data_IF_620984425743
#
_entry.id   IF_620984425743
#
_cell.length_a   1.000
_cell.length_b   1.000
_cell.length_c   1.000
_cell.angle_alpha   90.00
_cell.angle_beta   90.00
_cell.angle_gamma   90.00
#
_symmetry.space_group_name_H-M   'P 1'
#
loop_
_entity.id
_entity.type
_entity.pdbx_description
1 polymer ?
#
# COMPACT_ATOMS: atom_id res chain seq x y z
N UNK A 1 -6.15 -6.59 -21.65
CA UNK A 1 -5.57 -7.79 -21.61
C UNK A 1 -6.00 -7.88 -19.31
N UNK A 2 -6.48 -9.03 -19.00
CA UNK A 2 -6.37 -9.53 -17.50
C UNK A 2 -4.85 -10.31 -17.19
N UNK A 3 -4.44 -9.81 -16.39
CA UNK A 3 -3.00 -10.74 -16.16
C UNK A 3 -2.60 -10.76 -14.70
N UNK A 4 -2.02 -11.61 -13.83
CA UNK A 4 -1.69 -12.42 -12.71
C UNK A 4 -0.29 -11.82 -12.47
N UNK A 5 0.34 -11.19 -11.41
CA UNK A 5 1.91 -11.20 -11.10
C UNK A 5 2.19 -11.83 -10.01
N UNK A 6 2.80 -13.11 -9.15
CA UNK A 6 3.05 -13.02 -7.90
C UNK A 6 4.70 -13.23 -7.62
N UNK A 7 4.70 -11.90 -6.45
CA UNK A 7 6.18 -12.22 -6.10
C UNK A 7 6.63 -12.73 -4.76
N UNK A 8 6.99 -13.71 -4.45
CA UNK A 8 7.41 -14.20 -2.46
C UNK A 8 8.75 -13.83 -2.42
N UNK A 9 8.61 -13.52 -0.90
CA UNK A 9 9.95 -12.96 -0.15
C UNK A 9 9.78 -13.44 1.13
N UNK A 10 11.15 -14.02 1.63
CA UNK A 10 11.09 -14.82 2.95
C UNK A 10 11.76 -13.64 3.60
N UNK A 11 11.69 -13.98 4.76
CA UNK A 11 11.79 -12.99 6.36
C UNK A 11 12.26 -13.89 7.25
N UNK A 12 13.06 -13.79 8.44
CA UNK A 12 13.03 -14.14 9.78
C UNK A 12 12.33 -13.81 10.51
N UNK A 13 11.51 -12.57 10.42
CA UNK A 13 10.77 -11.96 11.33
C UNK A 13 9.34 -13.13 11.49
N UNK A 14 8.99 -12.91 12.62
CA UNK A 14 7.50 -13.17 13.17
C UNK A 14 6.13 -12.83 12.07
N UNK A 15 5.37 -13.35 11.38
CA UNK A 15 3.90 -13.60 10.69
C UNK A 15 3.29 -12.29 11.48
N UNK A 16 2.89 -12.20 12.54
CA UNK A 16 2.26 -11.03 13.42
C UNK A 16 3.31 -9.73 13.56
N UNK A 17 4.26 -9.80 13.56
CA UNK A 17 5.17 -8.63 13.32
C UNK A 17 5.51 -7.78 12.21
N UNK A 18 5.20 -8.44 11.21
CA UNK A 18 5.24 -7.98 10.09
C UNK A 18 3.72 -7.48 9.63
N UNK A 19 2.99 -7.77 10.16
CA UNK A 19 1.50 -8.13 10.20
C UNK A 19 0.81 -6.67 10.57
N UNK A 20 1.99 -6.45 11.89
CA UNK A 20 1.26 -4.86 12.66
C UNK A 20 2.17 -3.55 11.95
N UNK A 21 2.93 -4.06 10.73
CA UNK A 21 3.10 -3.02 9.83
C UNK A 21 2.73 -2.80 8.65
N UNK A 22 1.88 -3.94 8.19
CA UNK A 22 1.63 -3.93 7.13
C UNK A 22 0.27 -3.65 6.87
N UNK A 23 -0.53 -4.93 7.92
CA UNK A 23 -2.01 -4.64 8.28
C UNK A 23 -2.94 -3.48 7.90
N UNK A 24 -1.86 -2.53 8.66
CA UNK A 24 -3.10 -1.38 8.65
C UNK A 24 -2.11 0.07 8.37
N UNK A 25 -1.88 1.05 9.28
CA UNK A 25 -2.10 2.23 8.33
C UNK A 25 0.13 2.95 8.48
N UNK A 26 0.22 1.62 9.13
CA UNK A 26 1.62 2.42 9.76
C UNK A 26 2.90 1.90 8.91
N UNK A 27 2.48 1.39 7.52
CA UNK A 27 3.55 0.88 6.32
C UNK A 27 3.64 2.16 5.90
N UNK A 28 2.14 2.40 5.16
CA UNK A 28 1.75 4.00 4.85
C UNK A 28 2.64 5.08 5.49
N UNK A 29 2.90 5.15 6.70
CA UNK A 29 3.38 5.97 7.51
C UNK A 29 5.07 6.30 7.36
N UNK A 30 5.22 4.59 7.03
CA UNK A 30 6.89 4.80 7.21
C UNK A 30 6.92 5.03 5.66
N UNK A 31 6.75 4.45 4.88
CA UNK A 31 7.24 4.33 3.64
C UNK A 31 7.96 5.86 2.84
N UNK A 32 7.32 6.54 3.46
CA UNK A 32 8.28 7.97 2.34
C UNK A 32 9.35 8.10 3.17
N UNK A 33 9.24 7.95 4.48
CA UNK A 33 10.76 8.10 5.68
C UNK A 33 11.61 7.08 5.11
N UNK A 34 11.57 5.95 4.69
CA UNK A 34 11.81 4.32 4.92
C UNK A 34 12.65 4.82 3.22
N UNK A 35 12.10 5.02 2.49
CA UNK A 35 12.42 4.88 1.12
C UNK A 35 11.86 6.42 0.18
N UNK A 36 11.58 7.35 0.43
CA UNK A 36 12.10 8.49 -0.21
C UNK A 36 11.93 9.21 -1.51
N UNK A 37 13.11 7.98 -1.85
CA UNK A 37 13.62 8.46 -3.24
C UNK A 37 11.76 7.57 -4.45
N UNK A 38 11.55 6.93 -3.39
CA UNK A 38 10.08 5.97 -4.29
C UNK A 38 8.79 6.50 -3.93
N UNK A 39 8.87 7.31 -2.76
CA UNK A 39 7.45 7.18 -1.76
C UNK A 39 7.41 8.60 -1.49
N UNK A 40 7.14 9.54 -2.15
CA UNK A 40 6.82 11.13 -1.26
C UNK A 40 5.68 11.52 -0.17
N UNK A 41 4.94 10.70 -0.72
CA UNK A 41 3.79 10.90 0.52
C UNK A 41 2.70 10.24 0.64
N UNK A 42 2.38 9.49 1.69
CA UNK A 42 0.42 8.63 1.62
C UNK A 42 -0.13 9.50 2.74
N UNK A 43 -1.17 9.68 2.28
CA UNK A 43 -2.42 10.43 3.09
C UNK A 43 -3.16 9.63 3.12
N UNK A 44 -3.74 9.46 4.47
CA UNK A 44 -5.28 9.14 5.02
C UNK A 44 -6.00 9.85 4.68
N UNK A 45 -6.95 9.38 3.45
CA UNK A 45 -8.16 10.10 3.07
C UNK A 45 -9.37 9.47 3.30
N UNK A 46 -10.05 8.73 3.85
CA UNK A 46 -11.23 7.82 4.71
C UNK A 46 -10.40 6.66 5.43
N UNK A 47 -11.02 6.78 6.36
CA UNK A 47 -11.41 5.74 7.40
C UNK A 47 -10.33 5.40 8.71
N UNK A 48 -9.77 4.28 8.77
CA UNK A 48 -9.27 3.80 10.32
C UNK A 48 -8.22 2.91 10.00
N UNK A 49 -7.74 2.67 8.83
CA UNK A 49 -7.21 1.14 8.52
C UNK A 49 -7.56 0.35 8.57
N UNK A 50 -8.92 -0.21 8.64
CA UNK A 50 -10.02 -1.13 7.78
C UNK A 50 -10.12 -1.73 6.86
N UNK A 51 -10.94 -2.15 6.47
CA UNK A 51 -12.00 -2.37 5.45
C UNK A 51 -12.77 -1.03 4.98
N UNK A 52 -12.51 -0.61 3.71
CA UNK A 52 -12.96 0.90 3.10
C UNK A 52 -11.81 2.19 3.02
N UNK A 53 -10.95 1.91 3.77
CA UNK A 53 -9.82 3.24 4.06
C UNK A 53 -9.37 3.11 2.71
N UNK A 54 -9.29 4.88 2.53
CA UNK A 54 -8.77 5.05 1.09
C UNK A 54 -7.35 5.76 1.97
N UNK A 55 -6.31 5.40 0.88
CA UNK A 55 -5.26 6.36 1.24
C UNK A 55 -4.58 7.12 -0.50
N UNK A 56 -3.97 8.00 -0.25
CA UNK A 56 -3.45 8.89 -1.66
C UNK A 56 -2.09 8.67 -1.43
N UNK A 57 -1.65 7.69 -2.23
CA UNK A 57 -0.11 7.80 -2.59
C UNK A 57 0.44 8.44 -3.17
N UNK A 58 1.60 9.40 -2.81
CA UNK A 58 2.38 10.21 -4.27
C UNK A 58 4.09 9.55 -4.18
N UNK A 59 4.12 9.75 -5.43
CA UNK A 59 5.33 10.01 -5.71
C UNK A 59 6.48 10.75 -5.69
N UNK A 60 7.91 10.97 -5.96
CA UNK A 60 8.83 12.26 -6.43
C UNK A 60 8.57 12.60 -7.60
N UNK A 61 8.96 13.88 -7.70
CA UNK A 61 9.06 14.50 -9.17
C UNK A 61 9.91 13.68 -10.15
N UNK A 62 9.38 13.66 -11.30
CA UNK A 62 9.99 13.15 -12.29
C UNK A 62 9.62 11.61 -12.67
N UNK A 63 9.00 10.91 -11.47
CA UNK A 63 8.42 10.03 -11.91
C UNK A 63 7.39 9.35 -13.23
N UNK A 64 7.68 8.54 -14.04
CA UNK A 64 6.71 8.29 -15.13
C UNK A 64 5.35 7.61 -14.95
N UNK A 65 4.75 8.31 -15.29
CA UNK A 65 3.24 7.98 -15.42
C UNK A 65 2.47 9.12 -14.19
N UNK A 66 1.17 8.41 -13.79
CA UNK A 66 0.53 9.17 -12.62
C UNK A 66 1.56 9.41 -11.82
N UNK A 67 1.82 10.94 -10.92
CA UNK A 67 2.03 10.90 -9.46
C UNK A 67 1.81 10.46 -8.30
N UNK A 68 0.01 10.10 -8.63
CA UNK A 68 -0.17 9.80 -7.66
C UNK A 68 -1.31 8.49 -7.60
N UNK A 69 -1.82 7.55 -6.96
CA UNK A 69 -2.67 6.76 -6.84
C UNK A 69 -3.69 6.74 -5.47
N UNK A 70 -4.42 6.73 -5.82
CA UNK A 70 -5.56 6.36 -4.94
C UNK A 70 -5.45 4.76 -4.67
N UNK A 71 -5.44 4.06 -3.70
CA UNK A 71 -6.31 2.75 -3.13
C UNK A 71 -7.30 3.15 -2.12
N UNK A 72 -7.83 1.34 -2.09
CA UNK A 72 -9.17 1.51 -1.04
C UNK A 72 -8.80 0.13 -1.11
N UNK A 73 -8.76 -0.24 0.61
CA UNK A 73 -8.68 -1.47 1.38
C UNK A 73 -9.76 -2.17 1.36
N UNK A 74 -10.25 -3.37 0.73
CA UNK A 74 -11.64 -4.38 0.19
C UNK A 74 -11.27 -5.45 1.16
N UNK A 75 -10.48 -5.77 2.11
CA UNK A 75 -10.26 -6.92 2.93
C UNK A 75 -9.04 -6.58 3.33
N UNK A 76 -9.32 -6.81 5.39
CA UNK A 76 -8.13 -6.98 6.16
C UNK A 76 -8.79 -8.29 6.94
N UNK A 77 -8.04 -9.21 6.63
CA UNK A 77 -7.93 -10.47 7.74
C UNK A 77 -7.30 -10.93 8.47
N UNK A 78 -7.19 -10.41 9.60
CA UNK A 78 -6.13 -10.97 10.71
C UNK A 78 -5.93 -11.73 11.57
N UNK A 79 -6.83 -12.89 11.25
CA UNK A 79 -6.62 -14.44 11.08
C UNK A 79 -5.15 -15.29 10.31
N UNK A 80 -5.47 -14.77 9.20
CA UNK A 80 -4.51 -15.16 8.06
C UNK A 80 -3.83 -14.39 7.19
N UNK A 81 -3.69 -12.95 8.10
CA UNK A 81 -2.62 -12.26 7.99
C UNK A 81 -2.98 -11.54 6.65
N UNK A 82 -4.02 -11.13 5.58
CA UNK A 82 -4.41 -11.20 4.40
C UNK A 82 -5.02 -9.88 4.01
N UNK A 83 -4.20 -8.60 3.24
CA UNK A 83 -4.83 -7.65 3.16
C UNK A 83 -4.88 -7.51 1.61
N UNK A 84 -6.47 -7.22 1.15
CA UNK A 84 -6.06 -6.90 -0.55
C UNK A 84 -6.85 -5.31 -0.31
N UNK A 85 -6.11 -4.71 -1.59
CA UNK A 85 -6.62 -3.33 -1.67
C UNK A 85 -6.61 -3.27 -3.46
N UNK A 86 -7.21 -2.22 -3.72
CA UNK A 86 -7.71 -1.72 -4.98
C UNK A 86 -7.40 -0.11 -5.19
N UNK A 87 -6.71 -0.12 -6.46
CA UNK A 87 -6.78 0.90 -7.10
C UNK A 87 -7.63 1.56 -7.50
N UNK A 88 -8.19 2.67 -6.87
CA UNK A 88 -9.69 2.95 -6.87
C UNK A 88 -9.49 4.63 -8.24
N UNK A 89 -8.28 4.73 -8.22
CA UNK A 89 -7.65 6.62 -8.80
C UNK A 89 -6.38 6.57 -9.48
N UNK A 90 -6.35 6.94 -10.42
CA UNK A 90 -4.36 7.03 -11.09
C UNK A 90 -3.84 5.44 -11.13
N UNK A 91 -2.14 5.68 -10.59
CA UNK A 91 -1.36 4.50 -10.96
C UNK A 91 -1.01 4.84 -12.37
N UNK A 92 0.01 3.04 -12.65
CA UNK A 92 0.72 3.18 -13.66
C UNK A 92 -0.29 2.93 -14.94
N UNK A 93 -0.75 3.75 -16.07
CA UNK A 93 -0.81 3.67 -17.23
C UNK A 93 0.23 3.40 -18.38
N UNK A 94 0.32 1.93 -17.97
CA UNK A 94 0.81 1.09 -19.11
C UNK A 94 0.22 0.69 -20.51
#
# INVERSE_FOLDING_TARGET
MKGSLCHEYETELPAADVWEVYGGLLAGQLVPQLVPVVYSKVELVEGDGGVGTVLLVSFPPGTLGSRTFKEKFIKIDNENYVKEALIIEGGFNF
#
